data_IF_276470933492
#
_entry.id   IF_276470933492
#
_cell.length_a   1.000
_cell.length_b   1.000
_cell.length_c   1.000
_cell.angle_alpha   90.00
_cell.angle_beta   90.00
_cell.angle_gamma   90.00
#
_symmetry.space_group_name_H-M   'P 1'
#
loop_
_entity.id
_entity.type
_entity.pdbx_description
1 polymer ?
#
# COMPACT_ATOMS: atom_id res chain seq x y z
N UNK A 1 20.21 -22.43 -38.91
CA UNK A 1 20.20 -22.82 -37.66
C UNK A 1 19.56 -21.11 -36.94
N UNK A 2 18.27 -21.50 -36.36
CA UNK A 2 17.46 -20.49 -36.21
C UNK A 2 17.74 -20.24 -34.97
N UNK A 3 18.47 -18.85 -34.58
CA UNK A 3 18.17 -18.56 -33.18
C UNK A 3 17.21 -18.22 -32.36
N UNK A 4 16.89 -19.21 -31.86
CA UNK A 4 15.69 -19.18 -30.69
C UNK A 4 15.52 -17.67 -29.57
N UNK A 5 14.55 -16.38 -30.16
CA UNK A 5 14.52 -15.88 -29.68
C UNK A 5 14.06 -15.70 -27.77
N UNK A 6 14.64 -16.40 -27.23
CA UNK A 6 14.61 -16.49 -25.85
C UNK A 6 14.09 -15.41 -24.89
N UNK A 7 13.42 -13.99 -25.75
CA UNK A 7 12.97 -12.98 -25.05
C UNK A 7 12.54 -13.56 -23.68
N UNK A 8 11.38 -14.00 -24.25
CA UNK A 8 10.30 -14.54 -23.16
C UNK A 8 10.85 -15.63 -21.64
N UNK A 9 12.36 -15.77 -21.69
CA UNK A 9 13.09 -17.06 -20.87
C UNK A 9 12.41 -16.27 -19.21
N UNK A 10 12.72 -16.85 -18.28
CA UNK A 10 12.67 -16.40 -16.89
C UNK A 10 13.76 -15.49 -16.60
N UNK A 11 15.04 -16.34 -17.47
CA UNK A 11 16.32 -15.13 -17.28
C UNK A 11 16.09 -13.46 -17.87
N UNK A 12 15.56 -13.84 -19.33
CA UNK A 12 15.59 -12.42 -19.94
C UNK A 12 14.76 -11.70 -19.63
N UNK A 13 13.70 -11.84 -18.68
CA UNK A 13 12.67 -10.94 -18.20
C UNK A 13 13.54 -10.51 -16.95
N UNK A 14 13.91 -11.48 -16.07
CA UNK A 14 14.65 -11.48 -14.89
C UNK A 14 15.97 -10.13 -14.90
N UNK A 15 16.79 -10.06 -15.93
CA UNK A 15 17.88 -9.83 -16.56
C UNK A 15 17.23 -7.80 -17.06
N UNK A 16 15.89 -7.76 -17.31
CA UNK A 16 15.08 -6.64 -18.19
C UNK A 16 15.01 -6.02 -16.91
N UNK A 17 14.31 -6.93 -16.09
CA UNK A 17 13.77 -5.92 -14.87
C UNK A 17 15.14 -5.35 -13.83
N UNK A 18 16.07 -5.94 -14.02
CA UNK A 18 16.93 -5.60 -13.71
C UNK A 18 17.48 -4.22 -14.10
N UNK A 19 17.47 -4.27 -15.18
CA UNK A 19 18.25 -3.04 -15.87
C UNK A 19 17.28 -2.10 -16.02
N UNK A 20 15.73 -2.38 -16.05
CA UNK A 20 14.91 -1.01 -15.52
C UNK A 20 15.08 -0.10 -14.87
N UNK A 21 15.47 -0.65 -13.80
CA UNK A 21 15.83 0.16 -12.44
C UNK A 21 16.90 1.14 -12.24
N UNK A 22 16.58 2.93 -11.97
CA UNK A 22 17.82 3.22 -11.88
C UNK A 22 18.64 3.47 -11.12
N UNK A 23 19.80 2.90 -11.16
CA UNK A 23 21.04 2.65 -10.55
C UNK A 23 20.95 4.05 -9.72
N UNK A 24 22.23 3.35 -8.60
CA UNK A 24 22.88 4.48 -7.63
C UNK A 24 22.83 6.03 -8.33
N UNK A 25 22.46 6.84 -7.49
CA UNK A 25 22.33 8.32 -8.16
C UNK A 25 24.26 9.05 -8.31
N UNK A 26 24.83 8.20 -7.62
CA UNK A 26 25.96 8.66 -7.04
C UNK A 26 27.05 7.29 -6.49
N UNK A 27 28.69 7.33 -7.39
CA UNK A 27 29.30 6.68 -6.93
C UNK A 27 29.59 6.46 -5.58
N UNK A 28 29.97 5.10 -5.09
CA UNK A 28 30.59 5.17 -3.71
C UNK A 28 31.87 4.64 -3.50
N UNK A 29 32.76 5.63 -3.57
CA UNK A 29 34.42 5.98 -3.65
C UNK A 29 34.89 6.15 -2.26
N UNK A 30 34.72 7.05 -1.67
CA UNK A 30 35.84 7.77 -0.87
C UNK A 30 34.72 7.14 0.50
N UNK A 31 35.78 6.48 1.74
CA UNK A 31 36.01 5.87 2.98
C UNK A 31 35.16 7.02 3.73
N UNK A 32 34.82 7.30 5.19
CA UNK A 32 34.39 5.63 5.76
C UNK A 32 33.20 4.78 4.93
N UNK A 33 32.99 3.58 4.57
CA UNK A 33 32.41 2.82 4.45
C UNK A 33 31.65 2.28 5.26
N UNK A 34 29.90 2.53 5.35
CA UNK A 34 29.27 1.61 6.03
C UNK A 34 28.31 0.72 5.54
N UNK A 35 28.12 -0.48 6.17
CA UNK A 35 27.26 -1.37 5.94
C UNK A 35 26.34 -1.58 6.99
N UNK A 36 25.17 -2.02 6.62
CA UNK A 36 23.90 -2.85 7.59
C UNK A 36 23.11 -4.29 7.04
N UNK A 37 23.20 -4.99 8.11
CA UNK A 37 22.25 -6.20 7.90
C UNK A 37 20.44 -5.45 7.42
N UNK A 38 19.92 -5.82 7.17
CA UNK A 38 18.51 -5.51 6.46
C UNK A 38 17.67 -7.22 6.67
N UNK A 39 16.47 -7.54 6.93
CA UNK A 39 15.53 -8.31 7.74
C UNK A 39 14.28 -7.81 7.13
N UNK A 40 13.63 -8.31 5.82
CA UNK A 40 12.00 -8.33 5.84
C UNK A 40 11.33 -8.11 7.13
N UNK A 41 10.66 -6.89 7.36
CA UNK A 41 9.73 -6.48 8.87
C UNK A 41 8.63 -6.67 7.97
N UNK A 42 7.09 -7.10 8.85
CA UNK A 42 5.97 -7.07 8.50
C UNK A 42 5.40 -5.32 8.81
N UNK A 43 5.74 -5.07 7.87
CA UNK A 43 5.31 -3.34 7.65
C UNK A 43 3.84 -2.88 7.60
N UNK A 44 3.14 -3.43 7.36
CA UNK A 44 1.70 -2.53 6.86
C UNK A 44 0.72 -3.65 6.44
N UNK A 45 -0.78 -3.43 6.69
CA UNK A 45 -1.56 -4.35 6.59
C UNK A 45 -2.64 -3.63 5.55
N UNK A 46 -2.51 -3.75 4.39
CA UNK A 46 -3.70 -2.97 3.40
C UNK A 46 -5.13 -3.60 3.23
N UNK A 47 -5.21 -4.71 4.35
CA UNK A 47 -6.74 -5.32 4.96
C UNK A 47 -6.97 -4.63 5.87
N UNK A 48 -8.30 -4.47 6.15
CA UNK A 48 -8.99 -4.17 7.58
C UNK A 48 -10.84 -4.44 7.06
N UNK A 49 -11.08 -3.75 8.06
CA UNK A 49 -12.70 -3.87 7.59
C UNK A 49 -13.22 -3.28 6.65
N UNK A 50 -14.22 -3.88 5.91
CA UNK A 50 -14.73 -3.89 4.79
C UNK A 50 -16.10 -2.27 5.10
N UNK A 51 -15.35 -1.15 4.64
CA UNK A 51 -16.35 0.27 4.56
C UNK A 51 -16.88 0.65 3.30
N UNK A 52 -17.77 1.35 3.22
CA UNK A 52 -18.40 2.04 1.99
C UNK A 52 -17.56 3.61 2.35
N UNK A 53 -18.10 4.22 0.71
CA UNK A 53 -17.06 5.32 0.04
C UNK A 53 -17.67 6.53 1.42
N UNK A 54 -18.82 6.35 2.58
CA UNK A 54 -18.80 7.09 3.72
C UNK A 54 -17.85 6.93 5.06
N UNK A 55 -16.99 5.82 5.14
CA UNK A 55 -16.36 5.17 6.02
C UNK A 55 -17.13 4.34 7.16
N UNK A 56 -18.40 4.31 6.78
CA UNK A 56 -19.53 3.67 7.43
C UNK A 56 -18.93 1.81 7.72
N UNK A 57 -18.59 1.21 8.57
CA UNK A 57 -18.48 -0.42 8.62
C UNK A 57 -18.99 -0.65 8.23
N UNK A 58 -19.48 -1.88 7.48
CA UNK A 58 -19.87 -3.34 6.61
C UNK A 58 -19.92 -4.40 7.20
N UNK A 59 -20.58 -4.95 7.65
CA UNK A 59 -21.17 -6.32 8.17
C UNK A 59 -21.09 -7.84 7.13
N UNK A 60 -20.95 -8.78 7.35
CA UNK A 60 -20.99 -9.85 6.60
C UNK A 60 -21.85 -10.22 5.70
N UNK A 61 -23.36 -9.33 6.04
CA UNK A 61 -24.42 -9.22 5.04
C UNK A 61 -24.21 -8.13 4.35
N UNK A 62 -23.41 -7.71 4.40
CA UNK A 62 -23.27 -6.16 3.17
C UNK A 62 -24.07 -5.14 3.62
N UNK A 63 -24.49 -4.83 4.95
CA UNK A 63 -25.48 -4.22 5.73
C UNK A 63 -24.49 -3.02 6.15
N UNK A 64 -25.11 -2.31 6.52
CA UNK A 64 -24.22 -0.70 7.74
C UNK A 64 -24.29 -0.65 8.87
N UNK A 65 -23.43 -0.98 9.74
CA UNK A 65 -23.55 -1.23 11.17
C UNK A 65 -23.61 0.48 11.47
N UNK A 66 -24.91 1.38 12.41
CA UNK A 66 -25.15 1.94 12.26
C UNK A 66 -24.56 3.12 13.54
N UNK A 67 -23.99 3.54 13.24
CA UNK A 67 -22.90 4.74 14.32
C UNK A 67 -21.40 4.03 14.13
N UNK A 68 -20.98 2.94 13.38
CA UNK A 68 -20.07 2.69 13.53
C UNK A 68 -19.44 2.80 12.38
N UNK A 69 -17.98 3.61 12.47
CA UNK A 69 -16.78 4.13 11.35
C UNK A 69 -15.69 3.65 11.58
N UNK A 70 -14.67 3.17 10.16
CA UNK A 70 -13.46 3.03 10.72
C UNK A 70 -12.91 3.74 9.38
N UNK A 71 -11.49 4.01 9.80
CA UNK A 71 -10.64 4.56 8.62
C UNK A 71 -8.86 4.28 8.58
N UNK A 72 -8.05 4.52 8.03
CA UNK A 72 -6.88 4.46 8.50
C UNK A 72 -6.66 2.82 8.26
N UNK A 73 -5.71 2.14 9.12
CA UNK A 73 -5.09 0.75 9.24
C UNK A 73 -6.42 -0.40 9.43
N UNK A 74 -7.39 0.25 10.24
CA UNK A 74 -8.31 -0.41 10.80
C UNK A 74 -9.41 -1.00 9.13
N UNK A 75 -9.21 -0.27 8.20
CA UNK A 75 -10.29 0.43 7.08
C UNK A 75 -9.70 -0.41 6.14
N UNK A 76 -10.16 -1.35 5.10
CA UNK A 76 -9.53 -2.53 4.08
C UNK A 76 -10.01 -1.71 2.71
N UNK A 77 -9.01 -2.22 1.76
CA UNK A 77 -9.99 -2.05 0.03
C UNK A 77 -8.63 -0.86 -0.06
N UNK A 78 -7.95 0.19 0.49
CA UNK A 78 -7.07 0.77 -0.29
C UNK A 78 -5.64 0.37 -0.93
N UNK A 79 -5.60 0.99 -1.92
CA UNK A 79 -3.84 0.30 -2.56
C UNK A 79 -2.58 1.24 -2.21
N UNK A 80 -3.22 2.48 -1.43
CA UNK A 80 -2.62 3.25 -0.76
C UNK A 80 -1.92 3.00 0.96
N UNK A 81 -0.94 3.66 1.08
CA UNK A 81 -0.42 2.79 2.30
C UNK A 81 -0.15 4.28 2.98
N UNK A 82 0.14 3.67 4.48
CA UNK A 82 1.01 5.34 5.34
C UNK A 82 0.08 6.60 5.43
N UNK A 83 0.80 7.90 5.83
CA UNK A 83 -0.26 8.71 6.36
C UNK A 83 -1.50 9.44 5.76
N UNK A 84 -1.16 9.63 4.38
CA UNK A 84 -2.47 10.01 3.02
C UNK A 84 -3.75 8.93 4.22
N UNK A 85 -3.34 7.68 3.94
CA UNK A 85 -4.65 7.20 4.46
C UNK A 85 -5.26 7.44 5.64
N UNK A 86 -4.38 7.48 6.76
CA UNK A 86 -5.07 7.88 7.96
C UNK A 86 -5.28 9.25 8.47
N UNK A 87 -4.78 10.11 7.32
CA UNK A 87 -5.22 12.04 7.71
C UNK A 87 -6.30 11.87 6.39
N UNK A 88 -6.48 11.50 5.11
CA UNK A 88 -7.65 11.77 4.77
C UNK A 88 -8.83 10.73 5.04
N UNK A 89 -8.57 9.83 5.37
CA UNK A 89 -9.79 8.96 5.82
C UNK A 89 -10.50 9.08 7.09
N UNK A 90 -9.41 9.68 7.99
CA UNK A 90 -9.61 9.55 9.37
C UNK A 90 -10.53 11.38 9.54
N UNK A 91 -10.03 12.14 8.27
CA UNK A 91 -11.10 13.50 8.23
C UNK A 91 -12.56 13.26 7.74
N UNK A 92 -12.79 12.05 6.57
CA UNK A 92 -13.43 11.82 6.02
C UNK A 92 -14.72 11.01 7.05
N UNK A 93 -14.31 9.95 7.80
CA UNK A 93 -15.11 9.27 8.77
C UNK A 93 -15.56 10.27 9.87
N UNK A 94 -14.67 11.43 10.54
CA UNK A 94 -15.25 12.23 11.25
C UNK A 94 -15.83 13.16 10.95
N UNK A 95 -16.27 13.46 9.26
CA UNK A 95 -17.13 14.53 9.00
C UNK A 95 -18.56 13.78 8.82
N UNK A 96 -18.33 12.50 8.37
CA UNK A 96 -19.79 11.19 8.11
C UNK A 96 -20.15 11.27 9.41
N UNK A 97 -19.76 10.84 10.64
CA UNK A 97 -19.40 10.61 11.82
C UNK A 97 -20.54 11.73 12.25
N UNK A 98 -19.83 13.19 12.30
CA UNK A 98 -20.37 14.10 13.13
C UNK A 98 -22.02 14.67 12.46
N UNK A 99 -21.69 14.32 10.55
CA UNK A 99 -23.17 14.88 10.62
C UNK A 99 -24.12 13.88 10.55
N UNK A 100 -24.10 12.38 10.53
CA UNK A 100 -24.83 11.02 11.24
C UNK A 100 -25.81 11.53 12.35
N UNK A 101 -25.26 12.17 13.27
CA UNK A 101 -26.21 12.74 14.68
C UNK A 101 -26.60 14.16 14.91
N UNK A 102 -26.67 14.78 13.66
CA UNK A 102 -27.42 16.32 13.70
C UNK A 102 -28.64 16.61 12.69
N UNK A 103 -29.21 15.63 13.10
CA UNK A 103 -30.47 15.37 12.65
C UNK A 103 -31.70 14.74 13.96
#
# INVERSE_FOLDING_TARGET
MAKKNDTFSPRSMREKIRNSEPGPMYKIQKPPFYAAWSTPILHDTLSGLKINTKCQVIDRNNQVIPGLYACGESAGGFALHGLPRVTVFGRAAGREAASANAS
#
